data_IF_434683061734
#
_entry.id   IF_434683061734
#
_cell.length_a   1.000
_cell.length_b   1.000
_cell.length_c   1.000
_cell.angle_alpha   90.00
_cell.angle_beta   90.00
_cell.angle_gamma   90.00
#
_symmetry.space_group_name_H-M   'P 1'
#
loop_
_entity.id
_entity.type
_entity.pdbx_description
1 polymer ?
#
# COMPACT_ATOMS: atom_id res chain seq x y z
N UNK A 1 5.49 24.53 23.22
CA UNK A 1 5.16 24.51 22.07
C UNK A 1 5.00 23.08 21.68
N UNK A 2 4.61 22.37 22.07
CA UNK A 2 4.09 21.09 21.36
C UNK A 2 4.14 20.71 20.18
N UNK A 3 5.45 20.34 19.29
CA UNK A 3 5.57 19.93 17.86
C UNK A 3 4.51 18.48 17.45
N UNK A 4 3.62 19.38 16.92
CA UNK A 4 2.43 18.56 16.34
C UNK A 4 3.85 17.50 15.29
N UNK A 5 3.45 16.40 15.79
CA UNK A 5 3.97 14.90 15.43
C UNK A 5 2.93 15.00 14.15
N UNK A 6 3.31 15.05 13.43
CA UNK A 6 2.55 15.05 12.06
C UNK A 6 1.97 13.19 11.50
N UNK A 7 1.52 12.57 12.36
CA UNK A 7 1.48 11.42 12.62
C UNK A 7 0.74 10.93 10.95
N UNK A 8 1.61 10.30 10.85
CA UNK A 8 0.45 9.61 9.27
C UNK A 8 -0.44 8.76 10.01
N UNK A 9 -1.45 9.27 8.99
CA UNK A 9 -2.90 8.87 9.32
C UNK A 9 -2.96 7.68 7.89
N UNK A 10 -4.07 6.65 8.39
CA UNK A 10 -4.07 5.90 7.54
C UNK A 10 -5.50 6.43 6.25
N UNK A 11 -6.32 7.48 7.00
CA UNK A 11 -6.81 8.19 5.78
C UNK A 11 -5.35 9.07 4.36
N UNK A 12 -4.06 9.75 5.51
CA UNK A 12 -3.30 10.32 4.86
C UNK A 12 -2.79 9.08 3.37
N UNK A 13 -2.32 8.00 4.20
CA UNK A 13 -2.06 7.04 3.46
C UNK A 13 -2.93 6.26 2.19
N UNK A 14 -4.13 6.70 2.60
CA UNK A 14 -5.30 6.22 1.25
C UNK A 14 -5.08 7.30 0.12
N UNK A 15 -5.43 8.67 0.56
CA UNK A 15 -4.98 9.77 -0.17
C UNK A 15 -3.47 9.96 -0.82
N UNK A 16 -2.66 9.38 0.02
CA UNK A 16 -1.10 9.01 -1.16
C UNK A 16 -1.29 8.07 -2.47
N UNK A 17 -1.61 6.67 -1.43
CA UNK A 17 -1.72 6.08 -3.22
C UNK A 17 -3.35 6.14 -4.16
N UNK A 18 -4.13 7.30 -3.73
CA UNK A 18 -5.07 7.75 -4.86
C UNK A 18 -4.15 8.46 -5.85
N UNK A 19 -3.49 9.66 -5.06
CA UNK A 19 -2.70 10.68 -5.89
C UNK A 19 -1.54 9.75 -6.75
N UNK A 20 -0.99 9.19 -6.05
CA UNK A 20 0.24 8.15 -6.85
C UNK A 20 -0.52 7.24 -7.90
N UNK A 21 -1.12 6.20 -7.79
CA UNK A 21 -2.23 5.58 -8.98
C UNK A 21 -2.80 6.55 -9.77
N UNK A 22 -3.34 7.85 -9.58
CA UNK A 22 -3.54 8.68 -10.75
C UNK A 22 -2.05 9.33 -11.70
N UNK A 23 -1.36 9.58 -10.73
CA UNK A 23 -0.08 10.17 -11.71
C UNK A 23 0.25 9.18 -12.58
N UNK A 24 0.09 7.54 -12.10
CA UNK A 24 0.75 6.35 -12.78
C UNK A 24 -0.72 6.53 -14.39
N UNK A 25 -1.66 7.04 -14.29
CA UNK A 25 -2.61 7.05 -15.38
C UNK A 25 -3.67 5.89 -14.86
N UNK A 26 -3.69 5.23 -13.53
CA UNK A 26 -4.29 4.35 -13.80
C UNK A 26 -5.66 4.58 -13.15
N UNK A 27 -6.42 3.92 -13.41
CA UNK A 27 -7.87 3.51 -12.53
C UNK A 27 -8.34 4.07 -11.25
N UNK A 28 -9.51 4.15 -10.72
CA UNK A 28 -9.87 4.71 -8.94
C UNK A 28 -9.24 3.82 -8.57
N UNK A 29 -8.10 3.41 -7.57
CA UNK A 29 -8.24 2.35 -6.54
C UNK A 29 -9.13 1.82 -5.63
N UNK A 30 -9.90 0.50 -5.35
CA UNK A 30 -10.38 -0.20 -4.18
C UNK A 30 -9.54 -0.13 -3.68
N UNK A 31 -10.22 0.37 -2.20
CA UNK A 31 -9.59 0.09 -0.71
C UNK A 31 -10.60 -1.08 -0.29
N UNK A 32 -9.69 -1.67 0.54
CA UNK A 32 -10.21 -2.72 1.03
C UNK A 32 -10.58 -2.46 2.47
N UNK A 33 -11.98 -2.89 2.90
CA UNK A 33 -12.85 -2.39 3.76
C UNK A 33 -12.26 -2.87 5.25
N UNK A 34 -11.99 -2.34 6.14
CA UNK A 34 -11.50 -1.87 7.58
C UNK A 34 -11.63 -3.16 8.16
N UNK A 35 -12.99 -3.70 7.83
CA UNK A 35 -13.32 -4.89 8.72
C UNK A 35 -12.42 -6.50 8.19
N UNK A 36 -12.03 -6.00 6.68
CA UNK A 36 -10.90 -7.08 6.41
C UNK A 36 -9.90 -7.20 6.42
N UNK A 37 -9.40 -6.12 7.32
CA UNK A 37 -7.84 -5.64 7.73
C UNK A 37 -7.90 -6.16 9.24
N UNK A 38 -6.54 -6.64 9.31
CA UNK A 38 -6.14 -7.32 11.02
C UNK A 38 -5.98 -6.47 11.83
N UNK A 39 -5.90 -4.81 11.38
CA UNK A 39 -5.97 -3.88 12.45
C UNK A 39 -6.18 -2.63 11.68
N UNK A 40 -6.88 -1.49 12.62
CA UNK A 40 -6.87 0.01 11.98
C UNK A 40 -6.30 0.37 11.49
N UNK A 41 -4.58 -0.14 11.49
CA UNK A 41 -3.18 0.73 11.11
C UNK A 41 -3.24 0.01 10.07
N UNK A 42 -3.95 -1.10 8.79
CA UNK A 42 -3.87 -1.26 7.83
C UNK A 42 -4.14 -0.64 6.62
N UNK A 43 -3.53 -0.27 5.78
CA UNK A 43 -4.23 0.20 4.31
C UNK A 43 -3.97 -1.03 3.27
N UNK A 44 -5.54 -1.25 2.59
CA UNK A 44 -4.99 -2.12 1.27
C UNK A 44 -5.54 -1.95 0.31
N UNK A 45 -5.13 -1.66 -0.68
CA UNK A 45 -6.06 -1.26 -2.13
C UNK A 45 -5.27 -2.14 -3.18
N UNK A 46 -5.94 -1.78 -4.21
CA UNK A 46 -6.28 -2.74 -5.12
C UNK A 46 -6.53 -1.80 -6.53
N UNK A 47 -5.89 -1.99 -7.83
CA UNK A 47 -6.15 -1.02 -8.83
C UNK A 47 -6.10 -2.50 -10.02
N UNK A 48 -7.59 -3.02 -10.56
CA UNK A 48 -7.34 -3.87 -11.55
C UNK A 48 -6.70 -2.93 -12.78
N UNK A 49 -6.19 -3.39 -13.84
CA UNK A 49 -5.59 -2.77 -14.93
C UNK A 49 -6.00 -3.26 -16.24
N UNK A 50 -6.80 -4.90 -16.09
CA UNK A 50 -7.05 -5.90 -17.30
C UNK A 50 -6.02 -6.41 -17.76
N UNK A 51 -4.73 -5.41 -17.97
CA UNK A 51 -3.78 -6.35 -18.51
C UNK A 51 -2.48 -5.77 -18.38
N UNK A 52 -1.45 -6.58 -17.94
CA UNK A 52 -0.30 -6.19 -16.98
C UNK A 52 0.00 -4.70 -17.07
N UNK A 53 0.31 -3.94 -15.88
CA UNK A 53 0.34 -2.60 -15.81
C UNK A 53 1.85 -2.17 -16.78
N UNK A 54 1.64 -1.30 -17.19
CA UNK A 54 2.59 -0.50 -18.18
C UNK A 54 4.49 -0.08 -17.15
N UNK A 55 5.19 -0.51 -17.09
CA UNK A 55 6.34 -0.43 -16.27
C UNK A 55 6.61 1.15 -16.43
N UNK A 56 6.53 2.09 -17.00
CA UNK A 56 6.53 3.45 -16.93
C UNK A 56 5.25 4.02 -16.15
N UNK A 57 4.55 3.68 -16.01
CA UNK A 57 3.05 4.19 -15.63
C UNK A 57 3.52 3.68 -14.25
N UNK A 58 3.96 2.21 -13.99
CA UNK A 58 4.24 1.78 -12.51
C UNK A 58 5.20 2.45 -11.66
N UNK A 59 6.58 3.40 -12.68
CA UNK A 59 7.31 4.20 -12.28
C UNK A 59 7.10 5.28 -11.82
N UNK A 60 5.89 5.78 -12.50
CA UNK A 60 5.13 7.23 -12.27
C UNK A 60 4.57 7.28 -10.74
N UNK A 61 3.89 5.77 -10.36
CA UNK A 61 3.33 5.49 -9.51
C UNK A 61 4.31 5.67 -7.79
N UNK A 62 5.60 5.18 -8.20
CA UNK A 62 6.53 5.15 -7.12
C UNK A 62 6.93 6.46 -6.90
N UNK A 63 7.27 7.11 -8.07
CA UNK A 63 8.05 8.13 -8.57
C UNK A 63 6.67 9.50 -7.06
N UNK A 64 5.42 9.39 -7.75
CA UNK A 64 4.23 10.08 -7.45
C UNK A 64 4.50 9.71 -5.42
N UNK A 65 4.62 8.08 -5.10
CA UNK A 65 4.85 8.19 -3.92
C UNK A 65 6.03 8.82 -3.13
N UNK A 66 7.08 9.15 -3.78
CA UNK A 66 8.41 9.78 -3.44
C UNK A 66 8.12 11.08 -3.55
N UNK A 67 7.55 11.99 -4.38
CA UNK A 67 7.06 13.18 -4.23
C UNK A 67 6.37 13.53 -2.75
N UNK A 68 5.90 12.29 -2.58
CA UNK A 68 4.78 12.68 -1.30
C UNK A 68 5.97 12.44 0.04
N UNK A 69 6.80 11.87 -0.18
CA UNK A 69 7.83 11.81 0.90
C UNK A 69 8.01 10.17 1.55
N UNK A 70 7.62 9.46 0.72
CA UNK A 70 7.97 7.82 1.01
C UNK A 70 9.16 7.77 0.11
N UNK A 71 9.96 7.14 0.92
CA UNK A 71 11.51 6.63 1.13
C UNK A 71 11.51 5.18 0.57
N UNK A 72 11.64 5.09 -0.68
CA UNK A 72 11.70 3.58 -1.51
C UNK A 72 13.13 2.79 -0.40
N UNK A 73 13.04 1.60 0.41
CA UNK A 73 14.07 1.16 1.25
C UNK A 73 14.16 -0.45 0.11
N UNK A 74 13.60 -1.08 -0.42
CA UNK A 74 13.59 -2.06 -1.47
C UNK A 74 13.03 -2.19 -2.44
N UNK A 75 13.26 -2.67 -3.83
CA UNK A 75 12.57 -3.27 -4.78
C UNK A 75 13.57 -4.62 -4.85
N UNK A 76 12.28 -5.49 -6.02
CA UNK A 76 12.42 -6.60 -6.00
C UNK A 76 11.38 -6.68 -7.46
N UNK A 77 12.13 -7.13 -8.47
CA UNK A 77 11.69 -7.71 -9.38
C UNK A 77 11.55 -9.26 -9.93
N UNK A 78 10.71 -9.15 -10.59
CA UNK A 78 10.32 -11.08 -10.73
C UNK A 78 9.81 -11.53 -12.61
N UNK A 79 9.60 -12.22 -12.87
CA UNK A 79 9.26 -12.33 -14.24
C UNK A 79 7.38 -12.32 -14.57
N UNK A 80 6.88 -12.68 -12.64
CA UNK A 80 5.73 -12.21 -12.85
C UNK A 80 4.83 -10.63 -12.31
N UNK A 81 6.23 -9.89 -11.52
CA UNK A 81 5.40 -8.83 -10.97
C UNK A 81 6.94 -8.22 -10.38
N UNK A 82 6.64 -7.04 -10.02
CA UNK A 82 7.66 -6.19 -9.39
C UNK A 82 7.23 -5.46 -8.39
N UNK A 83 7.63 -5.39 -7.06
CA UNK A 83 7.59 -5.20 -5.65
C UNK A 83 8.60 -3.95 -5.48
N UNK A 84 7.87 -3.43 -4.67
CA UNK A 84 8.42 -1.77 -3.97
C UNK A 84 8.30 -1.89 -2.79
N UNK A 85 9.07 -1.63 -1.91
CA UNK A 85 9.02 -1.13 0.07
C UNK A 85 9.44 0.00 -0.29
N UNK A 86 8.26 0.81 0.47
CA UNK A 86 8.52 2.13 0.58
C UNK A 86 8.31 2.85 2.12
N UNK A 87 9.20 3.52 2.88
CA UNK A 87 8.84 4.46 4.28
C UNK A 87 8.73 5.49 4.50
N UNK A 88 7.62 5.66 5.22
CA UNK A 88 7.34 7.02 5.55
C UNK A 88 6.73 6.95 6.85
N UNK A 89 7.84 7.95 7.76
CA UNK A 89 7.10 7.77 9.30
C UNK A 89 6.34 7.00 10.37
N UNK A 90 7.58 5.69 10.41
CA UNK A 90 6.92 4.85 10.93
C UNK A 90 6.16 3.75 10.09
N UNK A 91 5.58 4.19 8.70
CA UNK A 91 4.80 3.19 8.14
C UNK A 91 5.61 2.78 7.11
N UNK A 92 5.15 1.62 6.43
CA UNK A 92 5.86 0.76 5.46
C UNK A 92 4.49 0.58 4.18
N UNK A 93 4.92 0.83 3.03
CA UNK A 93 3.99 0.81 2.22
C UNK A 93 4.45 -0.55 1.34
N UNK A 94 3.37 -1.35 0.86
CA UNK A 94 4.30 -2.28 -0.05
C UNK A 94 3.48 -2.01 -1.36
N UNK A 95 4.29 -1.74 -2.49
CA UNK A 95 2.95 -1.84 -3.83
C UNK A 95 3.96 -3.10 -4.62
N UNK A 96 3.19 -3.50 -5.10
CA UNK A 96 3.39 -4.76 -5.98
C UNK A 96 2.51 -4.70 -7.47
N UNK A 97 3.20 -4.54 -8.58
CA UNK A 97 2.26 -4.61 -9.71
C UNK A 97 3.03 -5.74 -10.82
N UNK A 98 2.11 -6.29 -11.68
CA UNK A 98 2.16 -7.28 -12.74
C UNK A 98 0.82 -7.88 -12.71
N UNK A 99 0.94 -9.52 -12.04
CA UNK A 99 0.30 -10.55 -11.90
C UNK A 99 0.07 -10.34 -10.52
N UNK A 100 -1.05 -9.87 -9.61
CA UNK A 100 -0.97 -10.19 -8.81
C UNK A 100 -1.96 -10.75 -7.88
N UNK A 101 -1.80 -11.76 -7.36
CA UNK A 101 -3.77 -12.60 -6.53
C UNK A 101 -4.02 -11.28 -5.18
N UNK A 102 -5.12 -11.30 -5.10
CA UNK A 102 -6.02 -10.60 -4.50
C UNK A 102 -5.57 -11.04 -2.63
N UNK A 103 -5.33 -12.41 -2.36
CA UNK A 103 -4.50 -12.86 -1.69
C UNK A 103 -2.90 -12.23 -1.08
N UNK A 104 -2.51 -11.06 -1.86
CA UNK A 104 -1.12 -10.75 -1.73
C UNK A 104 -2.03 -9.47 -0.69
N UNK A 105 -2.89 -8.76 -0.93
CA UNK A 105 -3.48 -7.67 -0.63
C UNK A 105 -4.05 -8.46 0.46
N UNK A 106 -4.09 -9.36 0.64
CA UNK A 106 -5.25 -9.66 1.97
C UNK A 106 -4.74 -10.49 3.10
N UNK A 107 -4.62 -9.92 4.17
CA UNK A 107 -3.88 -10.92 5.06
C UNK A 107 -5.38 -10.84 6.58
N UNK A 108 -5.32 -11.80 6.62
CA UNK A 108 -6.83 -12.04 7.59
C UNK A 108 -7.32 -13.30 7.51
N UNK A 109 -8.15 -13.56 8.54
CA UNK A 109 -9.12 -14.85 8.78
C UNK A 109 -9.52 -15.07 7.23
N UNK A 110 -10.03 -14.02 6.30
CA UNK A 110 -10.98 -13.97 5.09
C UNK A 110 -9.87 -14.39 3.85
N UNK A 111 -8.84 -14.02 4.14
CA UNK A 111 -7.83 -14.83 3.06
C UNK A 111 -7.44 -16.05 2.81
N UNK A 112 -7.61 -16.87 3.61
CA UNK A 112 -7.63 -18.19 3.96
C UNK A 112 -9.53 -18.91 3.33
N UNK A 113 -9.97 -18.06 3.48
CA UNK A 113 -11.52 -18.42 2.92
C UNK A 113 -11.42 -18.18 1.43
N UNK A 114 -10.84 -17.57 1.05
CA UNK A 114 -10.44 -17.29 -0.45
C UNK A 114 -9.51 -17.93 -1.51
N UNK A 115 -9.82 -19.55 -0.84
CA UNK A 115 -8.75 -20.27 -1.64
C UNK A 115 -8.65 -20.35 -2.83
N UNK A 116 -9.83 -19.31 -3.71
CA UNK A 116 -10.41 -19.81 -5.11
C UNK A 116 -10.13 -18.09 -6.08
N UNK A 117 -9.39 -17.15 -5.42
CA UNK A 117 -9.38 -15.58 -5.98
C UNK A 117 -8.17 -15.66 -7.33
N UNK A 118 -9.13 -15.82 -8.56
CA UNK A 118 -7.93 -15.84 -9.92
C UNK A 118 -6.63 -14.35 -9.45
N UNK A 119 -6.06 -14.77 -9.97
CA UNK A 119 -4.88 -13.63 -10.40
C UNK A 119 -5.20 -12.97 -11.16
N UNK A 120 -5.02 -11.27 -11.09
CA UNK A 120 -5.48 -10.28 -11.66
C UNK A 120 -4.46 -9.67 -11.85
N UNK A 121 -4.04 -8.91 -12.77
CA UNK A 121 -2.84 -8.08 -13.94
C UNK A 121 -3.21 -6.83 -13.10
N UNK A 122 -2.61 -6.03 -12.44
CA UNK A 122 -2.54 -4.69 -11.72
C UNK A 122 -1.58 -4.34 -10.69
N UNK A 123 -2.54 -3.15 -9.69
CA UNK A 123 -0.90 -2.88 -8.61
C UNK A 123 -2.13 -3.42 -7.30
N UNK A 124 -1.24 -3.69 -6.20
CA UNK A 124 -1.72 -3.93 -5.41
C UNK A 124 -1.17 -3.18 -4.45
N UNK A 125 -1.30 -2.86 -3.30
CA UNK A 125 -1.00 -1.67 -2.25
C UNK A 125 -1.49 -2.25 -0.72
N UNK A 126 -0.27 -2.26 0.21
CA UNK A 126 -0.58 -2.50 1.76
C UNK A 126 0.40 -1.79 2.32
N UNK A 127 -0.17 -0.56 2.79
CA UNK A 127 0.32 0.14 4.24
C UNK A 127 0.08 -0.52 5.32
N UNK A 128 0.87 -0.52 5.80
CA UNK A 128 0.89 -1.13 7.38
C UNK A 128 1.75 0.03 8.48
N UNK A 129 1.02 0.62 9.19
CA UNK A 129 1.23 1.56 10.03
C UNK A 129 1.89 1.28 11.71
N UNK A 130 2.75 1.32 12.18
CA UNK A 130 2.50 1.64 14.04
C UNK A 130 1.80 2.43 13.53
N UNK A 131 0.05 2.36 13.95
CA UNK A 131 -0.63 3.80 14.82
C UNK A 131 0.08 3.77 15.89
N UNK A 132 0.51 4.17 16.38
CA UNK A 132 1.39 4.42 17.99
C UNK A 132 -0.08 4.15 18.79
N UNK A 133 0.23 2.87 19.46
CA UNK A 133 -0.91 3.13 20.90
C UNK A 133 0.73 4.38 21.51
N UNK A 134 0.39 5.34 22.15
CA UNK A 134 0.93 6.30 22.35
C UNK A 134 1.83 5.61 23.60
N UNK A 135 3.25 5.40 23.27
CA UNK A 135 4.14 4.32 23.74
C UNK A 135 4.21 4.52 25.53
N UNK A 136 3.34 4.15 26.07
CA UNK A 136 3.08 4.49 27.25
C UNK A 136 4.16 4.86 28.09
N UNK A 137 4.52 6.14 28.63
CA UNK A 137 6.07 7.12 28.86
C UNK A 137 6.04 5.65 29.95
N UNK A 138 7.65 5.73 29.51
CA UNK A 138 8.39 5.38 30.14
C UNK A 138 8.72 6.66 31.31
N UNK A 139 7.40 6.96 32.45
CA UNK A 139 7.83 8.25 33.10
C UNK A 139 9.34 7.56 34.22
N UNK A 140 9.50 8.14 34.95
CA UNK A 140 10.75 8.26 35.33
C UNK A 140 11.44 7.32 36.31
#
# INVERSE_FOLDING_TARGET
MAADQATVTPDAVRGDIRAAVAAGGFGSPRFVAAEALLSTCEVGAVVRAGTKPDPKAVTKVVAGLEDRGWRETRQRSSAAADGWRLEKDGWMLTLVAGTVSEKSVSFGPAAEQQGGAEPFEGLAFRGVGGCSAPSAAAAP
#
